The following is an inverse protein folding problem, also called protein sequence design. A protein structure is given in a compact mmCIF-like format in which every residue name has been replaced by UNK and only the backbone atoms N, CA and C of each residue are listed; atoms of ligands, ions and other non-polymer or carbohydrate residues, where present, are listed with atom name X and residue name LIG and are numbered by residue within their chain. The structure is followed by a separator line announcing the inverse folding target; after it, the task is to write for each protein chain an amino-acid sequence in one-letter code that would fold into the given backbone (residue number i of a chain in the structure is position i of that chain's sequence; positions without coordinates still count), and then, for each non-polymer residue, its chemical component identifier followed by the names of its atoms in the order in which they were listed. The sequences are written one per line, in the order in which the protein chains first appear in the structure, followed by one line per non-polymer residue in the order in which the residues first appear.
data_IF_499770844007
#
_entry.id   IF_499770844007
#
_cell.length_a   1.000
_cell.length_b   1.000
_cell.length_c   1.000
_cell.angle_alpha   90.00
_cell.angle_beta   90.00
_cell.angle_gamma   90.00
#
_symmetry.space_group_name_H-M   'P 1'
#
loop_
_entity.id
_entity.type
_entity.pdbx_description
1 polymer ?
#
# COMPACT_ATOMS: atom_id res chain seq x y z
N UNK A 1 -9.70 14.86 23.96
CA UNK A 1 -10.82 15.25 23.49
C UNK A 1 -11.43 14.59 22.49
N UNK A 2 -13.33 13.94 22.69
CA UNK A 2 -13.27 13.15 21.53
C UNK A 2 -13.26 14.13 20.25
N UNK A 3 -12.75 13.45 19.49
CA UNK A 3 -12.41 14.14 17.69
C UNK A 3 -14.18 14.33 17.34
N UNK A 4 -15.02 15.29 17.25
CA UNK A 4 -16.37 14.76 16.34
C UNK A 4 -16.02 14.39 15.06
N UNK A 5 -16.67 13.10 14.71
CA UNK A 5 -16.53 12.91 13.08
C UNK A 5 -17.20 13.78 12.44
N UNK A 6 -16.22 14.30 11.23
CA UNK A 6 -16.93 14.85 10.02
C UNK A 6 -18.09 15.10 10.03
N UNK A 7 -19.05 15.79 9.92
CA UNK A 7 -20.27 16.25 9.51
C UNK A 7 -20.15 17.16 8.08
N UNK A 8 -19.85 15.40 7.52
CA UNK A 8 -19.66 15.80 6.04
C UNK A 8 -21.08 15.07 5.40
N UNK A 9 -21.52 15.74 4.03
CA UNK A 9 -22.43 14.34 3.50
C UNK A 9 -22.01 13.70 2.44
N UNK A 10 -21.62 12.33 2.66
CA UNK A 10 -20.29 11.61 2.34
C UNK A 10 -21.31 11.37 0.18
N UNK A 11 -20.20 10.77 -0.35
CA UNK A 11 -20.54 10.73 -1.31
C UNK A 11 -22.08 9.78 -1.79
N UNK A 12 -22.73 9.96 -1.96
CA UNK A 12 -24.04 9.33 -2.93
C UNK A 12 -23.89 7.98 -3.70
N UNK A 13 -22.74 8.16 -4.48
CA UNK A 13 -22.54 7.24 -5.01
C UNK A 13 -21.57 6.16 -5.01
N UNK A 14 -21.24 5.05 -4.67
CA UNK A 14 -20.73 3.66 -4.79
C UNK A 14 -19.14 4.12 -5.08
N UNK A 15 -18.08 3.71 -3.94
CA UNK A 15 -17.01 4.02 -4.48
C UNK A 15 -16.08 2.38 -4.89
N UNK A 16 -15.88 2.41 -6.18
CA UNK A 16 -14.98 0.64 -6.08
C UNK A 16 -13.77 0.87 -6.38
N UNK A 17 -13.22 0.30 -5.93
CA UNK A 17 -11.26 0.33 -5.34
C UNK A 17 -10.62 -0.51 -6.18
N UNK A 18 -9.93 -0.59 -7.65
CA UNK A 18 -9.40 -1.65 -8.49
C UNK A 18 -8.38 -2.08 -7.84
N UNK A 19 -8.49 -3.45 -7.21
CA UNK A 19 -7.09 -4.16 -6.70
C UNK A 19 -7.08 -5.56 -6.41
N UNK A 20 -6.24 -6.74 -6.19
CA UNK A 20 -6.07 -8.21 -5.92
C UNK A 20 -6.09 -8.32 -5.23
N UNK A 21 -6.57 -9.45 -4.50
CA UNK A 21 -6.56 -10.35 -3.60
C UNK A 21 -5.45 -10.16 -2.89
N UNK A 22 -6.09 -10.08 -1.16
CA UNK A 22 -5.37 -9.32 -0.45
C UNK A 22 -3.63 -10.13 -0.17
N UNK A 23 -2.67 -9.57 0.15
CA UNK A 23 -1.29 -9.97 -0.15
C UNK A 23 -0.75 -9.10 1.05
N UNK A 24 -0.43 -9.31 1.88
CA UNK A 24 0.55 -9.10 3.67
C UNK A 24 1.73 -8.30 3.17
N UNK A 25 2.62 -9.04 2.40
CA UNK A 25 3.71 -8.54 1.71
C UNK A 25 3.83 -7.55 0.43
N UNK A 26 2.84 -6.94 0.10
CA UNK A 26 2.59 -5.98 -0.99
C UNK A 26 2.21 -4.75 -0.37
N UNK A 27 2.35 -3.69 0.13
CA UNK A 27 2.09 -2.32 0.72
C UNK A 27 1.07 -2.01 0.12
N UNK A 28 0.93 -2.02 -1.79
CA UNK A 28 0.05 -1.47 -2.05
C UNK A 28 -1.09 -1.79 -2.34
N UNK A 29 -1.23 -3.29 -2.10
CA UNK A 29 -2.44 -4.15 -1.98
C UNK A 29 -3.22 -3.86 -0.56
N UNK A 30 -1.90 -3.87 0.35
CA UNK A 30 -2.71 -3.87 1.64
C UNK A 30 -3.60 -2.35 1.60
N UNK A 31 -3.00 -1.19 1.13
CA UNK A 31 -3.48 0.02 1.62
C UNK A 31 -4.61 0.40 0.46
N UNK A 32 -4.60 -0.55 -0.87
CA UNK A 32 -6.16 -0.90 -1.64
C UNK A 32 -6.95 -1.09 -0.44
N UNK A 33 -7.06 -2.22 0.10
CA UNK A 33 -7.48 -3.10 0.68
C UNK A 33 -8.24 -2.31 1.95
N UNK A 34 -7.41 -1.72 2.74
CA UNK A 34 -7.53 -0.61 3.82
C UNK A 34 -8.19 0.50 3.57
N UNK A 35 -8.08 0.95 2.04
CA UNK A 35 -9.32 2.19 1.79
C UNK A 35 -10.21 2.01 1.60
N UNK A 36 -11.04 0.92 1.18
CA UNK A 36 -11.99 0.32 1.34
C UNK A 36 -12.94 0.17 2.63
N UNK A 37 -12.09 -0.51 3.32
CA UNK A 37 -12.47 -0.68 4.54
C UNK A 37 -12.72 0.94 5.88
N UNK A 38 -11.32 1.47 5.79
CA UNK A 38 -11.35 2.64 6.53
C UNK A 38 -12.90 3.91 5.36
N UNK A 39 -13.28 3.21 4.51
CA UNK A 39 -14.51 4.15 3.51
C UNK A 39 -15.70 3.65 4.11
N UNK A 40 -15.79 2.09 4.37
CA UNK A 40 -17.10 1.54 5.11
C UNK A 40 -17.09 1.79 6.07
N UNK A 41 -16.21 2.45 7.22
CA UNK A 41 -15.91 2.28 8.45
C UNK A 41 -16.48 4.02 8.76
N UNK A 42 -16.54 4.77 7.89
CA UNK A 42 -17.22 6.05 7.63
C UNK A 42 -18.47 6.25 6.91
N UNK A 43 -19.30 4.47 6.89
CA UNK A 43 -20.45 5.15 5.81
C UNK A 43 -20.37 4.84 4.43
N UNK A 44 -19.61 4.84 4.02
CA UNK A 44 -19.33 5.05 2.42
C UNK A 44 -19.51 3.81 1.79
N UNK A 45 -20.20 3.67 0.66
CA UNK A 45 -19.96 2.70 -0.11
C UNK A 45 -19.36 2.44 -0.64
N UNK A 46 -18.47 1.34 -0.04
CA UNK A 46 -16.77 1.03 -0.90
C UNK A 46 -16.84 -0.70 -1.19
N UNK A 47 -16.69 -1.02 -2.31
CA UNK A 47 -16.31 -2.11 -2.42
C UNK A 47 -15.15 -2.20 -3.31
N UNK A 48 -14.83 -3.88 -3.29
CA UNK A 48 -12.85 -4.01 -4.28
C UNK A 48 -13.87 -4.83 -5.79
N UNK A 49 -12.58 -4.49 -7.11
CA UNK A 49 -12.99 -4.94 -8.21
C UNK A 49 -12.02 -5.34 -8.36
N UNK A 50 -11.95 -6.92 -9.23
CA UNK A 50 -10.21 -6.94 -9.49
C UNK A 50 -10.09 -6.71 -11.21
N UNK A 51 -8.58 -6.88 -11.21
CA UNK A 51 -8.49 -5.66 -12.43
C UNK A 51 -8.60 -6.75 -13.48
N UNK A 52 -9.74 -6.26 -14.53
CA UNK A 52 -10.49 -7.12 -15.65
C UNK A 52 -10.83 -6.19 -16.50
N UNK A 53 -10.77 -6.44 -18.00
CA UNK A 53 -11.63 -5.81 -19.00
C UNK A 53 -12.72 -5.51 -19.27
N UNK A 54 -13.02 -4.78 -19.23
CA UNK A 54 -14.94 -4.45 -19.38
C UNK A 54 -14.63 -4.26 -21.17
N UNK A 55 -15.34 -5.06 -21.74
CA UNK A 55 -16.12 -4.91 -22.57
C UNK A 55 -17.30 -4.47 -23.19
N UNK A 56 -17.59 -3.95 -22.41
CA UNK A 56 -19.15 -3.25 -23.20
C UNK A 56 -19.48 -2.05 -24.42
N UNK A 57 -18.39 -1.55 -24.25
CA UNK A 57 -18.30 -1.21 -25.64
C UNK A 57 -18.47 -2.10 -27.14
N UNK A 58 -18.15 -3.86 -26.66
CA UNK A 58 -18.57 -4.78 -27.67
C UNK A 58 -19.44 -4.69 -27.93
N UNK A 59 -19.91 -5.48 -29.51
CA UNK A 59 -20.85 -5.39 -30.22
C UNK A 59 -21.26 -6.94 -30.91
N UNK A 60 -22.12 -7.65 -30.98
CA UNK A 60 -23.06 -7.85 -30.10
C UNK A 60 -22.70 -8.01 -28.56
N UNK A 61 -23.39 -7.11 -27.80
CA UNK A 61 -23.22 -7.09 -25.84
C UNK A 61 -22.86 -8.78 -25.11
N UNK A 62 -23.74 -9.75 -25.84
CA UNK A 62 -23.11 -10.99 -25.12
C UNK A 62 -22.21 -11.89 -25.29
N UNK A 63 -20.73 -11.03 -26.48
CA UNK A 63 -19.90 -11.07 -26.86
C UNK A 63 -19.07 -10.80 -25.88
N UNK A 64 -19.39 -9.05 -25.41
CA UNK A 64 -18.32 -8.42 -24.28
C UNK A 64 -18.98 -9.37 -22.74
N UNK A 65 -20.06 -9.50 -22.62
CA UNK A 65 -20.40 -10.41 -21.95
C UNK A 65 -19.35 -12.21 -21.48
N UNK A 66 -19.47 -12.58 -22.65
CA UNK A 66 -19.13 -14.03 -22.86
C UNK A 66 -17.17 -13.54 -22.69
N UNK A 67 -16.40 -12.86 -22.95
CA UNK A 67 -15.62 -12.64 -22.66
C UNK A 67 -14.94 -12.16 -21.43
N UNK A 68 -15.63 -11.52 -20.90
CA UNK A 68 -15.82 -10.90 -19.54
C UNK A 68 -15.59 -11.90 -18.21
N UNK A 69 -16.68 -12.96 -18.45
CA UNK A 69 -17.47 -14.27 -17.73
C UNK A 69 -15.41 -15.05 -18.16
N UNK A 70 -15.44 -15.20 -19.57
CA UNK A 70 -13.86 -16.33 -20.08
C UNK A 70 -12.68 -15.61 -18.87
N UNK A 71 -12.74 -14.09 -18.37
CA UNK A 71 -11.62 -13.78 -18.41
C UNK A 71 -11.81 -13.55 -16.73
N UNK A 72 -13.43 -13.63 -16.30
CA UNK A 72 -13.12 -13.70 -14.58
C UNK A 72 -13.21 -15.27 -14.13
N UNK A 73 -13.42 -16.29 -15.14
CA UNK A 73 -12.62 -17.52 -14.60
C UNK A 73 -11.42 -17.76 -14.71
N UNK A 74 -10.37 -17.01 -14.98
CA UNK A 74 -8.91 -16.97 -15.07
C UNK A 74 -8.40 -16.05 -13.58
N UNK A 75 -9.61 -15.45 -12.74
CA UNK A 75 -8.38 -15.08 -12.12
C UNK A 75 -8.54 -15.78 -10.59
N UNK A 76 -7.93 -15.43 -9.61
CA UNK A 76 -7.93 -15.92 -8.80
C UNK A 76 -9.48 -15.73 -8.11
N UNK A 77 -9.88 -16.39 -6.92
CA UNK A 77 -10.07 -16.13 -5.82
C UNK A 77 -10.73 -14.96 -5.21
N UNK A 78 -11.15 -13.84 -5.17
CA UNK A 78 -10.83 -12.71 -4.10
C UNK A 78 -10.77 -13.16 -2.66
N UNK A 79 -10.25 -12.37 -2.18
CA UNK A 79 -10.29 -12.64 -0.49
C UNK A 79 -9.54 -11.15 0.22
N UNK A 80 -9.85 -10.99 0.93
CA UNK A 80 -9.54 -9.99 1.97
C UNK A 80 -8.86 -10.16 3.41
N UNK A 81 -8.25 -9.68 4.06
CA UNK A 81 -8.04 -9.73 5.34
C UNK A 81 -8.96 -10.04 6.39
N UNK A 82 -9.16 -10.72 7.21
CA UNK A 82 -10.41 -11.04 8.06
C UNK A 82 -10.76 -9.93 9.04
N UNK A 83 -9.76 -9.18 8.83
CA UNK A 83 -9.44 -8.26 10.02
C UNK A 83 -10.75 -6.33 9.43
N UNK A 84 -10.69 -7.00 8.07
CA UNK A 84 -11.22 -5.84 6.75
C UNK A 84 -12.46 -5.99 5.68
N UNK A 85 -13.30 -5.13 6.30
CA UNK A 85 -14.71 -5.25 5.76
C UNK A 85 -14.25 -4.71 3.49
N UNK A 86 -14.35 -5.74 3.14
CA UNK A 86 -13.68 -5.68 1.50
C UNK A 86 -14.86 -6.74 0.86
N UNK A 87 -15.84 -5.70 0.48
CA UNK A 87 -17.18 -7.01 0.00
C UNK A 87 -16.43 -6.36 -1.82
N UNK A 88 -16.57 -7.45 -3.05
CA UNK A 88 -16.72 -7.28 -4.36
C UNK A 88 -17.65 -6.25 -5.01
N UNK A 89 -17.45 -5.57 -5.68
CA UNK A 89 -18.43 -4.90 -6.41
C UNK A 89 -19.71 -5.71 -7.39
N UNK A 90 -20.79 -5.62 -7.47
CA UNK A 90 -21.87 -6.36 -8.30
C UNK A 90 -21.43 -5.71 -9.29
N UNK A 91 -22.02 -5.82 -10.67
CA UNK A 91 -21.50 -5.27 -11.72
C UNK A 91 -22.78 -4.13 -12.03
N UNK A 92 -24.46 -3.69 -11.05
CA UNK A 92 -24.87 -2.84 -11.13
C UNK A 92 -24.25 -1.72 -10.43
N UNK A 93 -23.55 -2.02 -9.71
CA UNK A 93 -22.59 -1.07 -8.72
C UNK A 93 -21.63 0.16 -9.48
N UNK A 94 -20.74 -1.07 -10.17
CA UNK A 94 -20.10 -0.68 -11.34
C UNK A 94 -20.36 0.59 -12.58
N UNK A 95 -22.06 0.59 -12.72
CA UNK A 95 -22.39 1.28 -13.35
C UNK A 95 -22.56 2.84 -13.40
N UNK A 96 -22.32 3.36 -12.18
CA UNK A 96 -22.44 4.69 -11.17
C UNK A 96 -21.43 5.03 -10.08
N UNK A 97 -20.42 4.12 -10.49
CA UNK A 97 -19.32 4.01 -9.53
C UNK A 97 -18.48 4.97 -9.88
N UNK A 98 -17.70 5.79 -8.68
CA UNK A 98 -16.24 6.22 -8.77
C UNK A 98 -15.04 5.03 -8.23
N UNK A 99 -14.67 4.95 -9.84
CA UNK A 99 -13.80 4.03 -10.09
C UNK A 99 -12.10 4.31 -9.25
N UNK A 100 -11.41 3.50 -8.48
CA UNK A 100 -10.15 4.13 -8.21
C UNK A 100 -9.30 3.08 -8.25
N UNK A 101 -8.09 3.44 -9.53
CA UNK A 101 -7.24 2.59 -9.75
C UNK A 101 -5.62 2.68 -9.40
N UNK A 102 -5.21 2.13 -8.90
CA UNK A 102 -3.90 2.08 -8.77
C UNK A 102 -2.77 2.03 -9.83
N UNK A 103 -2.07 3.32 -9.87
CA UNK A 103 -1.00 3.55 -10.56
C UNK A 103 -0.70 2.12 -11.78
N UNK A 104 -0.53 1.22 -11.37
CA UNK A 104 -0.41 -0.40 -11.91
C UNK A 104 -1.12 -0.71 -12.75
N UNK A 105 -2.59 0.10 -13.08
CA UNK A 105 -3.50 -0.44 -13.77
C UNK A 105 -3.72 0.42 -15.14
N UNK A 106 -3.38 -0.10 -16.27
CA UNK A 106 -3.24 0.51 -17.36
C UNK A 106 -4.69 1.35 -17.99
N UNK A 107 -4.67 2.67 -18.27
CA UNK A 107 -5.90 3.36 -18.47
C UNK A 107 -7.38 2.90 -17.80
N UNK A 108 -8.26 2.87 -17.94
CA UNK A 108 -9.59 2.82 -17.57
C UNK A 108 -10.13 1.41 -18.15
N UNK A 109 -10.11 0.41 -17.63
CA UNK A 109 -10.16 -1.03 -17.91
C UNK A 109 -11.73 -1.02 -18.10
N UNK A 110 -12.56 -0.59 -16.67
CA UNK A 110 -13.56 -0.70 -16.95
C UNK A 110 -14.89 0.19 -17.14
N UNK A 111 -14.07 1.03 -18.42
CA UNK A 111 -14.80 1.75 -18.90
C UNK A 111 -15.82 2.66 -17.50
N UNK A 112 -15.37 3.21 -17.26
CA UNK A 112 -15.90 3.76 -16.05
C UNK A 112 -16.03 5.46 -16.35
N UNK A 113 -17.15 6.40 -16.10
CA UNK A 113 -17.25 7.51 -16.34
C UNK A 113 -16.09 8.64 -15.61
N UNK A 114 -16.24 8.21 -14.04
CA UNK A 114 -15.28 8.66 -13.37
C UNK A 114 -14.37 8.01 -12.38
N UNK A 115 -13.13 8.48 -13.21
CA UNK A 115 -11.89 8.02 -13.05
C UNK A 115 -11.00 8.28 -11.60
N UNK A 116 -10.60 7.88 -10.66
CA UNK A 116 -9.39 8.32 -9.63
C UNK A 116 -8.20 7.16 -10.14
N UNK A 117 -7.00 8.53 -10.38
CA UNK A 117 -6.25 7.56 -10.47
C UNK A 117 -5.10 7.70 -8.55
N UNK A 118 -5.16 6.66 -7.94
CA UNK A 118 -3.97 6.66 -6.88
C UNK A 118 -2.39 6.03 -6.99
N UNK A 119 -2.17 6.98 -6.76
CA UNK A 119 -0.16 6.83 -6.91
C UNK A 119 0.15 6.04 -5.75
N UNK A 120 0.50 4.94 -5.72
CA UNK A 120 1.32 3.56 -4.55
C UNK A 120 2.41 3.96 -5.08
N UNK A 121 3.05 4.40 -6.31
CA UNK A 121 4.38 4.83 -6.43
C UNK A 121 4.65 5.19 -8.15
N UNK A 122 5.55 5.76 -8.11
CA UNK A 122 5.84 6.54 -9.09
C UNK A 122 5.89 6.06 -10.72
N UNK A 123 4.60 6.71 -11.34
CA UNK A 123 4.36 5.86 -12.33
C UNK A 123 4.67 5.25 -13.54
N UNK A 124 4.51 3.99 -14.11
CA UNK A 124 5.64 3.42 -14.94
C UNK A 124 6.90 1.98 -14.59
N UNK A 125 7.10 2.60 -13.25
CA UNK A 125 8.08 1.83 -12.74
C UNK A 125 7.64 0.52 -12.10
N UNK A 126 6.58 0.24 -11.66
CA UNK A 126 5.67 -0.89 -11.65
C UNK A 126 4.52 -1.89 -12.58
N UNK A 127 4.92 -0.72 -13.53
CA UNK A 127 3.96 -1.19 -14.73
C UNK A 127 2.73 0.40 -14.96
N UNK A 128 1.80 -0.12 -15.56
CA UNK A 128 0.85 1.23 -16.59
C UNK A 128 1.24 1.66 -16.80
N UNK A 129 0.25 3.00 -16.89
CA UNK A 129 0.86 4.00 -18.04
C UNK A 129 1.87 4.81 -17.51
N UNK A 130 2.96 5.09 -18.46
CA UNK A 130 3.68 6.27 -18.47
C UNK A 130 3.15 7.69 -18.34
N UNK A 131 2.33 7.93 -19.02
CA UNK A 131 0.99 8.73 -18.89
C UNK A 131 0.06 8.71 -18.16
N UNK A 132 -0.52 9.55 -17.44
CA UNK A 132 -1.98 9.51 -17.37
C UNK A 132 -2.85 10.16 -18.33
N UNK A 133 -4.53 10.05 -18.17
CA UNK A 133 -4.77 10.33 -18.91
C UNK A 133 -5.68 11.92 -18.15
N UNK A 134 -5.49 12.89 -18.88
CA UNK A 134 -5.80 14.23 -17.93
C UNK A 134 -7.33 14.40 -17.95
N UNK A 135 -8.34 13.65 -17.89
CA UNK A 135 -9.61 13.55 -17.12
C UNK A 135 -10.06 12.57 -16.23
N UNK A 136 -8.40 11.98 -15.81
CA UNK A 136 -8.44 11.51 -14.52
C UNK A 136 -8.02 12.19 -12.94
N UNK A 137 -8.63 12.40 -12.30
CA UNK A 137 -8.64 13.12 -11.23
C UNK A 137 -7.30 12.22 -10.01
N UNK A 138 -6.11 12.63 -10.34
CA UNK A 138 -5.32 12.33 -9.42
C UNK A 138 -5.06 12.20 -8.14
N UNK A 139 -4.56 11.03 -7.06
CA UNK A 139 -4.56 11.44 -5.51
C UNK A 139 -3.06 10.56 -5.68
N UNK A 140 -2.21 10.92 -4.43
CA UNK A 140 -1.03 10.34 -4.32
C UNK A 140 -0.88 9.87 -2.51
N UNK A 141 -0.03 8.90 -2.50
CA UNK A 141 0.33 8.28 -1.14
C UNK A 141 1.48 9.34 -0.34
N UNK A 142 2.08 9.62 -1.39
CA UNK A 142 3.78 10.34 -1.16
C UNK A 142 3.76 11.21 -2.14
N UNK A 143 4.18 12.31 -1.47
CA UNK A 143 4.51 13.68 -2.58
C UNK A 143 5.98 13.14 -3.57
N UNK A 144 6.99 12.07 -3.36
CA UNK A 144 7.64 11.57 -4.18
C UNK A 144 7.54 11.04 -5.17
N UNK A 145 5.77 10.46 -5.05
CA UNK A 145 5.04 9.98 -6.49
C UNK A 145 4.76 10.80 -6.88
N UNK A 146 3.99 11.92 -6.63
CA UNK A 146 3.75 12.94 -7.73
C UNK A 146 4.46 13.77 -8.77
N UNK A 147 5.82 13.85 -8.44
CA UNK A 147 6.88 14.10 -8.65
C UNK A 147 7.31 13.65 -10.33
N UNK A 148 6.69 15.08 -11.49
CA UNK A 148 6.86 14.88 -12.78
C UNK A 148 5.58 14.66 -13.19
N UNK A 149 4.90 14.37 -12.49
CA UNK A 149 2.76 14.27 -12.76
C UNK A 149 2.83 15.48 -13.10
N UNK A 150 2.18 15.94 -14.23
CA UNK A 150 2.05 17.73 -14.43
C UNK A 150 0.67 17.82 -13.49
N UNK A 151 0.68 18.81 -13.43
CA UNK A 151 -0.73 19.83 -12.18
C UNK A 151 -1.27 18.41 -11.32
N UNK A 152 -0.87 18.10 -10.96
CA UNK A 152 -1.24 17.52 -9.36
C UNK A 152 -0.93 18.12 -7.99
N UNK A 153 -2.19 18.62 -7.64
CA UNK A 153 -2.53 19.41 -6.38
C UNK A 153 -1.68 19.10 -5.34
N UNK A 154 -0.82 19.44 -4.33
CA UNK A 154 -0.40 18.67 -2.82
C UNK A 154 -1.24 18.03 -2.01
N UNK A 155 -2.91 19.08 -2.26
CA UNK A 155 -3.99 18.56 -1.07
C UNK A 155 -4.83 17.82 -1.86
N UNK A 156 -4.10 16.55 -2.26
CA UNK A 156 -4.00 15.48 -2.97
C UNK A 156 -3.64 14.07 -2.58
N UNK A 157 -2.97 14.97 -1.40
CA UNK A 157 -2.38 13.33 -0.76
C UNK A 157 -3.35 12.50 -0.14
N UNK A 158 -3.49 11.19 -0.46
CA UNK A 158 -4.26 10.27 0.17
C UNK A 158 -3.03 9.44 1.35
N UNK A 159 -3.54 8.99 2.23
CA UNK A 159 -3.41 8.37 2.80
C UNK A 159 -3.85 7.36 3.80
N UNK A 160 -3.76 6.41 3.80
CA UNK A 160 -4.82 5.05 4.60
C UNK A 160 -3.34 4.24 5.09
N UNK A 161 -3.39 3.88 6.51
CA UNK A 161 -2.51 2.79 7.18
C UNK A 161 -3.47 1.48 7.34
N UNK A 162 -3.01 0.59 7.75
CA UNK A 162 -3.30 -0.78 8.39
C UNK A 162 -1.76 -1.17 9.39
N UNK A 163 -1.67 -1.60 10.18
CA UNK A 163 -0.66 -1.58 11.22
C UNK A 163 -1.42 -3.55 11.60
N UNK A 164 -0.40 -4.21 11.48
CA UNK A 164 -0.46 -5.57 11.94
C UNK A 164 -0.32 -6.04 13.83
N UNK A 165 -1.03 -5.08 13.97
CA UNK A 165 -1.28 -5.40 14.98
C UNK A 165 -1.58 -6.58 16.12
N UNK A 166 -2.42 -7.49 15.15
CA UNK A 166 -2.72 -8.25 15.24
C UNK A 166 -1.06 -9.48 16.01
N UNK A 167 -0.13 -8.98 14.89
CA UNK A 167 0.90 -9.79 15.02
C UNK A 167 2.07 -9.07 15.75
N UNK A 168 2.48 -7.97 15.49
CA UNK A 168 3.61 -6.87 16.09
C UNK A 168 2.94 -6.15 17.28
N UNK A 169 3.70 -6.76 18.26
CA UNK A 169 3.38 -5.86 19.69
C UNK A 169 4.78 -6.14 20.93
N UNK A 170 4.73 -5.20 21.84
CA UNK A 170 5.67 -5.49 22.62
C UNK A 170 5.38 -6.48 23.82
N UNK A 171 5.90 -7.72 23.57
CA UNK A 171 5.94 -8.62 24.58
C UNK A 171 6.09 -8.65 26.10
N UNK A 172 7.24 -7.36 26.03
CA UNK A 172 7.95 -7.17 27.12
C UNK A 172 9.02 -8.02 28.12
N UNK A 173 9.68 -8.92 26.89
CA UNK A 173 10.44 -9.50 27.14
C UNK A 173 12.16 -8.54 27.09
N UNK A 174 12.99 -9.44 27.77
CA UNK A 174 14.41 -9.22 27.85
C UNK A 174 15.00 -9.43 26.44
N UNK A 175 15.55 -8.48 25.86
CA UNK A 175 16.03 -8.12 24.08
C UNK A 175 17.85 -8.47 24.26
N UNK A 176 18.20 -8.67 23.61
CA UNK A 176 19.50 -8.47 23.56
C UNK A 176 20.22 -8.74 21.87
N UNK A 177 21.25 -8.02 21.44
CA UNK A 177 21.88 -8.36 19.71
C UNK A 177 21.27 -7.43 18.69
N UNK A 178 21.09 -7.96 17.78
CA UNK A 178 20.65 -7.04 16.84
C UNK A 178 19.80 -8.49 15.34
N UNK A 179 19.00 -7.51 14.73
CA UNK A 179 18.42 -8.03 13.10
C UNK A 179 18.75 -7.08 12.16
N UNK A 180 18.84 -7.55 10.66
CA UNK A 180 18.61 -7.22 9.90
C UNK A 180 17.80 -7.68 8.74
N UNK A 181 17.34 -6.49 7.79
CA UNK A 181 16.54 -6.69 6.53
C UNK A 181 17.12 -5.87 5.50
N UNK A 182 17.29 -6.63 4.31
CA UNK A 182 17.72 -5.77 3.15
C UNK A 182 16.98 -5.68 2.17
N UNK A 183 15.60 -6.72 1.85
CA UNK A 183 14.82 -5.94 0.63
C UNK A 183 15.18 -5.42 -0.68
N UNK A 184 15.16 -4.20 -0.51
CA UNK A 184 15.25 -3.14 -1.76
C UNK A 184 16.54 -2.45 -1.61
N UNK A 185 17.23 -2.51 -0.16
CA UNK A 185 18.59 -1.71 -0.11
C UNK A 185 19.79 -2.12 -0.45
N UNK A 186 19.46 -3.20 -1.77
CA UNK A 186 20.82 -3.42 -2.19
C UNK A 186 22.08 -3.24 -2.18
N UNK A 187 21.66 -1.51 -2.31
CA UNK A 187 22.80 -0.74 -2.28
C UNK A 187 23.79 -0.55 -1.47
N UNK A 188 23.21 -1.11 -0.18
CA UNK A 188 23.77 -0.64 0.74
C UNK A 188 24.60 -1.82 1.42
N UNK A 189 24.82 -2.90 0.88
CA UNK A 189 25.13 -3.73 1.30
C UNK A 189 26.49 -4.01 1.66
N UNK A 190 27.07 -3.16 0.58
CA UNK A 190 28.74 -2.71 1.49
C UNK A 190 28.93 -2.00 2.65
N UNK A 191 27.73 -2.20 3.39
CA UNK A 191 27.92 -0.82 4.57
C UNK A 191 27.64 -1.95 5.86
N UNK A 192 27.51 -3.71 5.26
CA UNK A 192 27.30 -4.45 6.95
C UNK A 192 28.87 -5.20 7.27
N UNK A 193 28.82 -4.43 8.53
CA UNK A 193 30.06 -4.79 9.20
C UNK A 193 30.81 -6.21 9.09
N UNK A 194 31.66 -6.13 9.17
CA UNK A 194 32.67 -7.37 8.25
C UNK A 194 32.18 -8.43 10.07
N UNK A 195 32.16 -9.76 10.02
CA UNK A 195 32.07 -10.14 11.32
C UNK A 195 30.22 -10.17 11.44
N UNK A 196 29.20 -9.20 11.14
CA UNK A 196 28.10 -8.89 11.54
C UNK A 196 27.07 -10.03 11.69
N UNK A 197 26.52 -10.21 13.33
CA UNK A 197 25.85 -10.54 13.86
C UNK A 197 24.28 -10.50 14.02
N UNK A 198 23.91 -9.88 12.91
CA UNK A 198 22.57 -9.76 13.13
C UNK A 198 21.75 -10.92 12.74
N UNK A 199 20.77 -11.18 13.38
CA UNK A 199 19.62 -12.56 12.58
C UNK A 199 19.04 -11.66 11.21
N UNK A 200 19.22 -12.66 10.28
CA UNK A 200 18.19 -11.88 9.09
C UNK A 200 17.56 -12.24 9.25
N UNK A 201 16.23 -11.65 8.58
CA UNK A 201 14.86 -11.25 8.34
C UNK A 201 13.87 -11.77 6.94
N UNK A 202 14.94 -11.36 5.90
CA UNK A 202 14.40 -11.99 4.46
C UNK A 202 13.95 -12.90 4.42
N UNK A 203 12.87 -13.41 4.15
CA UNK A 203 12.06 -14.48 3.77
C UNK A 203 11.67 -15.09 5.10
N UNK A 204 11.58 -14.50 6.33
CA UNK A 204 10.47 -15.04 7.28
C UNK A 204 9.36 -14.04 7.11
N UNK A 205 8.27 -14.82 7.66
CA UNK A 205 7.06 -14.67 8.33
C UNK A 205 6.49 -13.31 9.05
N UNK A 206 5.76 -13.10 8.88
CA UNK A 206 5.53 -12.01 10.03
C UNK A 206 5.39 -12.20 11.21
N UNK A 207 4.86 -13.68 11.67
CA UNK A 207 5.22 -14.17 12.73
C UNK A 207 6.50 -14.24 13.29
N UNK A 208 7.45 -15.05 12.64
CA UNK A 208 8.82 -15.28 12.71
C UNK A 208 9.79 -13.63 12.60
N UNK A 209 9.85 -12.86 12.14
CA UNK A 209 9.96 -11.31 12.31
C UNK A 209 9.05 -10.74 13.55
N UNK A 210 8.17 -10.92 14.08
CA UNK A 210 7.50 -10.35 15.20
C UNK A 210 8.40 -11.55 16.18
N UNK A 211 8.92 -12.49 16.36
CA UNK A 211 9.29 -13.03 17.81
C UNK A 211 10.96 -12.89 18.01
N UNK A 212 11.38 -12.08 16.86
CA UNK A 212 13.08 -11.77 16.33
C UNK A 212 12.78 -10.32 17.06
N UNK A 213 11.69 -9.55 16.66
CA UNK A 213 12.12 -8.24 17.21
C UNK A 213 11.81 -7.90 19.04
N UNK A 214 11.00 -9.27 19.44
CA UNK A 214 10.16 -8.62 20.89
C UNK A 214 11.89 -9.84 21.58
N UNK A 215 12.79 -10.21 20.80
CA UNK A 215 14.07 -10.86 21.67
C UNK A 215 15.66 -9.82 21.27
N UNK A 216 15.28 -9.21 19.70
CA UNK A 216 16.68 -8.28 19.43
C UNK A 216 16.31 -6.47 19.90
N UNK A 217 17.20 -5.79 20.46
CA UNK A 217 17.58 -4.98 21.03
C UNK A 217 17.45 -3.91 20.05
N UNK A 218 18.21 -3.88 18.68
CA UNK A 218 18.48 -3.20 17.37
C UNK A 218 17.98 -3.81 16.21
N UNK A 219 17.18 -2.97 15.27
CA UNK A 219 16.74 -3.55 13.99
C UNK A 219 17.02 -2.74 13.01
N UNK A 220 18.43 -3.13 12.12
CA UNK A 220 19.05 -2.42 11.03
C UNK A 220 18.59 -2.59 9.82
N UNK A 221 17.89 -1.76 9.48
CA UNK A 221 16.86 -1.85 8.33
C UNK A 221 17.49 -1.35 7.03
N UNK A 222 17.92 -1.60 5.96
CA UNK A 222 18.27 -1.26 4.49
C UNK A 222 17.05 -0.71 3.72
N UNK A 223 15.82 -1.08 4.23
CA UNK A 223 14.61 -0.08 3.11
C UNK A 223 14.45 0.88 3.93
N UNK A 224 15.26 1.44 2.64
CA UNK A 224 14.35 3.37 3.54
C UNK A 224 13.49 3.53 3.80
N UNK A 225 11.94 2.96 2.90
CA UNK A 225 10.60 3.22 3.12
C UNK A 225 10.10 2.21 3.33
N UNK A 226 9.81 1.85 4.52
CA UNK A 226 9.54 0.35 5.20
C UNK A 226 8.70 0.26 6.48
N UNK A 227 7.29 -0.53 6.28
CA UNK A 227 6.31 -0.86 7.55
C UNK A 227 7.15 -1.36 8.60
N UNK A 228 8.32 -2.24 8.38
CA UNK A 228 8.81 -3.14 9.31
C UNK A 228 9.84 -2.32 10.45
N UNK A 229 10.06 -0.44 10.26
CA UNK A 229 10.23 -0.37 11.02
C UNK A 229 9.21 0.55 11.79
N UNK A 230 8.15 0.72 11.47
CA UNK A 230 7.05 0.39 12.45
C UNK A 230 6.71 -0.60 13.25
N UNK A 231 6.85 -1.86 12.52
CA UNK A 231 6.76 -3.26 13.02
C UNK A 231 7.94 -3.77 14.60
N UNK A 232 8.91 -3.17 14.12
CA UNK A 232 9.88 -3.05 15.09
C UNK A 232 9.82 -2.29 16.04
N UNK A 233 9.31 -0.64 15.87
CA UNK A 233 8.82 -0.07 17.11
C UNK A 233 8.05 -0.40 17.91
N UNK A 234 6.42 -1.08 17.49
CA UNK A 234 5.51 -1.68 17.89
C UNK A 234 6.04 -2.66 18.73
N UNK A 235 6.88 -3.73 18.61
CA UNK A 235 7.51 -4.54 19.66
C UNK A 235 8.87 -4.30 20.01
N UNK A 236 8.92 -3.00 20.46
CA UNK A 236 9.27 -2.34 21.28
C UNK A 236 11.45 -3.07 20.93
N UNK A 237 11.67 -3.00 19.58
CA UNK A 237 12.69 -3.40 18.91
C UNK A 237 13.37 -2.21 18.13
N UNK A 238 14.36 -1.73 18.71
CA UNK A 238 14.33 -0.18 18.26
C UNK A 238 15.06 -0.29 16.47
N UNK A 239 14.35 0.62 15.92
CA UNK A 239 14.61 0.62 14.20
C UNK A 239 15.84 1.61 13.83
N UNK A 240 16.82 0.97 13.30
CA UNK A 240 18.09 1.76 12.62
C UNK A 240 18.04 1.89 10.85
N UNK A 241 17.70 2.84 10.73
CA UNK A 241 17.50 3.27 9.00
C UNK A 241 19.17 2.93 8.37
N UNK A 242 19.82 2.46 7.69
CA UNK A 242 21.30 2.04 7.36
C UNK A 242 21.00 3.40 5.95
N UNK A 243 22.18 4.56 6.00
CA UNK A 243 22.27 5.33 5.27
C UNK A 243 22.43 5.11 3.49
N UNK A 244 21.72 5.16 3.06
CA UNK A 244 22.19 5.64 1.50
C UNK A 244 23.37 6.39 0.64
N UNK A 245 24.32 5.82 0.19
CA UNK A 245 24.75 7.06 -0.34
C UNK A 245 24.37 7.74 -1.04
N UNK A 246 24.24 9.33 -0.79
CA UNK A 246 23.98 10.57 -1.49
C UNK A 246 22.58 10.86 -1.08
N UNK A 247 22.06 10.32 0.04
CA UNK A 247 20.59 10.47 0.42
C UNK A 247 21.09 11.02 2.08
N UNK A 248 20.99 12.27 2.43
CA UNK A 248 21.01 12.97 3.78
C UNK A 248 20.08 12.52 4.75
N UNK A 249 19.88 12.98 5.77
CA UNK A 249 19.67 12.48 6.64
C UNK A 249 18.18 13.36 7.10
N UNK A 250 18.34 14.16 6.36
CA UNK A 250 17.30 15.52 6.83
C UNK A 250 16.55 15.46 5.09
N UNK A 251 16.67 14.83 4.27
CA UNK A 251 16.07 14.43 2.85
C UNK A 251 15.46 13.17 3.12
N UNK A 252 15.92 12.54 3.92
CA UNK A 252 15.15 11.15 4.04
C UNK A 252 14.34 11.11 4.75
N UNK A 253 14.19 12.02 6.23
CA UNK A 253 13.71 12.29 7.18
C UNK A 253 12.12 12.70 6.75
N UNK A 254 12.24 13.68 5.95
CA UNK A 254 11.54 14.58 5.11
C UNK A 254 10.35 13.38 4.11
N UNK A 255 11.01 12.49 3.34
CA UNK A 255 9.97 11.63 2.60
C UNK A 255 9.65 10.41 3.43
N UNK A 256 10.64 10.15 4.60
CA UNK A 256 9.91 9.30 5.98
C UNK A 256 8.52 9.62 6.83
N UNK A 257 7.99 8.80 6.92
CA UNK A 257 6.83 9.51 7.70
C UNK A 257 6.55 8.68 9.24
N UNK A 258 8.00 8.01 9.52
CA UNK A 258 8.15 7.94 10.86
C UNK A 258 8.88 9.06 11.29
N UNK A 259 8.38 10.08 11.78
CA UNK A 259 9.45 11.12 11.64
C UNK A 259 10.00 10.84 13.27
N UNK A 260 9.37 10.49 14.53
CA UNK A 260 9.86 10.18 15.84
C UNK A 260 9.91 8.49 16.12
N UNK A 261 10.72 7.68 16.92
CA UNK A 261 11.73 6.51 16.79
C UNK A 261 12.45 5.94 16.17
N UNK A 262 12.36 6.22 15.32
CA UNK A 262 13.40 5.34 14.20
C UNK A 262 14.82 6.39 14.55
N UNK A 263 15.83 5.66 14.44
CA UNK A 263 17.61 6.33 14.59
C UNK A 263 17.89 5.59 13.08
N UNK A 264 18.83 7.23 12.16
CA UNK A 264 19.47 6.92 11.04
C UNK A 264 20.90 6.83 11.22
N UNK A 265 21.71 6.22 10.96
CA UNK A 265 23.07 5.56 10.82
C UNK A 265 23.24 4.79 11.75
N UNK A 266 24.33 4.59 12.28
CA UNK A 266 24.67 3.39 13.10
C UNK A 266 24.76 3.35 14.08
#
# INVERSE_FOLDING_TARGET
MPTQAPTGSFPTRPIVVVCRPFDENSGGQIVLHALIDRMRSLGVDAYASQPCKTYRSLRPAWLGALKRWNYRRKLPEFFAHESMDVPMASDAVLDDAIVVYPETVRGNPLEAERVVRWLLNRPGLLGGNETLDPSEEVFFYQEAFAEGVASVSPDRLLRVRWLREDVYRDENRSRSGSCRMIRKGTDTLSQIPEGDRAIPLDGLSHQEIAEVFNKTEVFYCHDLYTMYAYYAALAGCVPVVVPRPGLSAEDWRDGFELKHGVAYGE
#
